data_IF_149672310479
#
_entry.id   IF_149672310479
#
_cell.length_a   1.000
_cell.length_b   1.000
_cell.length_c   1.000
_cell.angle_alpha   90.00
_cell.angle_beta   90.00
_cell.angle_gamma   90.00
#
_symmetry.space_group_name_H-M   'P 1'
#
loop_
_entity.id
_entity.type
_entity.pdbx_description
1 polymer ?
#
# COMPACT_ATOMS: atom_id res chain seq x y z
N UNK A 1 25.54 -16.12 0.40
CA UNK A 1 25.32 -14.99 0.73
C UNK A 1 25.02 -13.78 -0.11
N UNK A 2 24.33 -13.13 -0.40
CA UNK A 2 24.73 -11.51 -1.11
C UNK A 2 25.84 -10.48 -0.07
N UNK A 3 25.89 -10.02 -1.54
CA UNK A 3 26.86 -8.81 -0.85
C UNK A 3 26.14 -7.99 0.23
N UNK A 4 27.24 -7.13 1.26
CA UNK A 4 26.27 -6.28 2.18
C UNK A 4 25.54 -5.27 1.08
N UNK A 5 25.85 -4.21 0.13
CA UNK A 5 25.53 -3.56 -0.80
C UNK A 5 24.44 -4.32 -1.42
N UNK A 6 24.59 -5.75 -2.29
CA UNK A 6 23.37 -6.13 -2.74
C UNK A 6 21.93 -6.35 -1.72
N UNK A 7 22.56 -6.67 0.07
CA UNK A 7 21.08 -6.61 0.95
C UNK A 7 20.62 -5.17 0.33
N UNK A 8 21.68 -3.96 1.03
CA UNK A 8 21.38 -2.63 1.15
C UNK A 8 20.40 -1.87 -0.79
N UNK A 9 20.65 -2.31 -1.19
CA UNK A 9 20.10 -2.04 -2.27
C UNK A 9 18.47 -3.30 -2.84
N UNK A 10 18.41 -4.09 -2.09
CA UNK A 10 17.23 -5.18 -2.35
C UNK A 10 16.47 -5.18 -1.38
N UNK A 11 16.93 -4.73 -0.04
CA UNK A 11 15.69 -4.74 1.25
C UNK A 11 15.68 -3.38 1.64
N UNK A 12 16.18 -2.59 1.17
CA UNK A 12 15.47 -1.38 1.51
C UNK A 12 14.10 -0.15 1.26
N UNK A 13 12.89 -0.45 1.29
CA UNK A 13 12.00 -0.60 0.49
C UNK A 13 11.09 1.13 1.21
N UNK A 14 11.65 2.34 2.32
CA UNK A 14 11.46 3.51 2.52
C UNK A 14 10.81 4.21 0.97
N UNK A 15 10.13 5.01 1.22
CA UNK A 15 10.32 6.26 0.22
C UNK A 15 11.69 7.16 0.08
N UNK A 16 12.23 7.08 -1.47
CA UNK A 16 13.44 7.58 -1.87
C UNK A 16 14.51 6.71 -2.07
N UNK A 17 14.42 5.11 -1.73
CA UNK A 17 15.49 3.89 -2.00
C UNK A 17 14.90 3.57 -3.35
N UNK A 18 16.00 2.43 -3.95
CA UNK A 18 15.80 2.08 -4.78
C UNK A 18 14.46 0.82 -5.08
N UNK A 19 14.06 0.32 -4.03
CA UNK A 19 13.36 -0.84 -4.41
C UNK A 19 11.64 0.02 -3.37
N UNK A 20 11.92 0.64 -2.80
CA UNK A 20 10.61 1.37 -2.38
C UNK A 20 10.08 2.16 -3.81
N UNK A 21 10.90 3.06 -4.64
CA UNK A 21 10.37 3.61 -5.97
C UNK A 21 10.27 2.54 -6.66
N UNK A 22 11.04 1.07 -6.76
CA UNK A 22 10.68 0.20 -7.52
C UNK A 22 9.17 -0.64 -7.39
N UNK A 23 8.68 -0.86 -5.94
CA UNK A 23 7.90 -1.51 -5.20
C UNK A 23 6.42 -0.53 -5.68
N UNK A 24 6.54 1.06 -6.07
CA UNK A 24 5.71 2.11 -6.16
C UNK A 24 4.92 2.09 -7.70
N UNK A 25 5.80 1.58 -8.61
CA UNK A 25 5.30 1.43 -9.85
C UNK A 25 4.26 0.23 -10.22
N UNK A 26 3.90 -0.64 -9.24
CA UNK A 26 3.09 -1.60 -9.29
C UNK A 26 2.12 -1.52 -7.96
N UNK A 27 0.42 -1.96 -8.31
CA UNK A 27 -0.21 -2.27 -7.98
C UNK A 27 -0.06 -2.89 -6.70
N UNK A 28 -0.18 -2.84 -4.99
CA UNK A 28 0.12 -3.63 -4.19
C UNK A 28 -1.76 -3.83 -3.94
N UNK A 29 -1.65 -5.43 -3.28
CA UNK A 29 -3.32 -5.58 -2.64
C UNK A 29 -2.60 -4.85 -1.14
N UNK A 30 -3.87 -4.22 -0.29
CA UNK A 30 -3.75 -3.92 0.56
C UNK A 30 -4.89 -3.62 1.65
N UNK A 31 -5.87 -4.40 1.12
CA UNK A 31 -7.04 -4.40 2.09
C UNK A 31 -8.30 -5.16 0.88
N UNK A 32 -8.95 -6.29 2.20
CA UNK A 32 -10.04 -6.96 1.39
C UNK A 32 -10.94 -5.89 1.41
N UNK A 33 -12.04 -6.51 0.21
CA UNK A 33 -12.65 -5.46 -0.09
C UNK A 33 -14.30 -5.36 0.88
N UNK A 34 -14.30 -6.50 1.40
CA UNK A 34 -15.23 -7.06 2.85
C UNK A 34 -15.31 -6.35 3.98
N UNK A 35 -14.14 -5.62 3.92
CA UNK A 35 -13.59 -5.33 5.10
C UNK A 35 -14.38 -3.49 4.76
N UNK A 36 -14.57 -3.29 4.03
CA UNK A 36 -15.53 -2.44 3.18
C UNK A 36 -17.21 -2.73 2.98
N UNK A 37 -17.73 -3.16 4.07
CA UNK A 37 -18.96 -4.31 3.77
C UNK A 37 -19.97 -3.18 2.65
N UNK A 38 -20.37 -2.24 2.96
CA UNK A 38 -21.23 -1.47 1.65
C UNK A 38 -20.86 0.20 1.62
N UNK A 39 -21.78 0.56 0.82
CA UNK A 39 -21.71 1.98 0.39
C UNK A 39 -21.59 3.13 1.64
N UNK A 40 -21.03 3.88 1.74
CA UNK A 40 -20.66 4.49 2.84
C UNK A 40 -20.57 4.25 4.31
N UNK A 41 -19.78 2.93 4.21
CA UNK A 41 -19.68 2.51 5.57
C UNK A 41 -18.16 3.22 6.41
N UNK A 42 -18.04 3.46 7.49
CA UNK A 42 -17.00 3.87 7.89
C UNK A 42 -15.37 3.31 7.25
N UNK A 43 -14.45 4.65 6.77
CA UNK A 43 -13.73 3.84 5.83
C UNK A 43 -12.33 3.55 6.87
N UNK A 44 -11.55 2.77 5.97
CA UNK A 44 -10.51 2.31 7.03
C UNK A 44 -8.93 3.10 7.22
N UNK A 45 -8.33 2.97 8.02
CA UNK A 45 -7.07 3.15 7.81
C UNK A 45 -5.94 2.19 7.36
N UNK A 46 -5.14 2.65 6.31
CA UNK A 46 -4.32 1.93 6.01
C UNK A 46 -3.22 2.13 6.01
N UNK A 47 -1.93 1.44 6.16
CA UNK A 47 -0.66 2.05 6.10
C UNK A 47 0.15 1.35 5.07
N UNK A 48 0.74 1.37 3.93
CA UNK A 48 1.46 1.22 3.03
C UNK A 48 2.72 1.90 2.85
N UNK A 49 4.06 1.18 2.17
CA UNK A 49 4.94 1.89 2.13
C UNK A 49 5.59 2.60 3.17
N UNK A 50 4.98 3.40 4.16
CA UNK A 50 5.10 4.05 5.15
C UNK A 50 4.15 5.22 4.95
N UNK A 51 3.42 5.15 4.22
CA UNK A 51 2.01 6.16 3.82
C UNK A 51 0.95 6.01 4.50
N UNK A 52 0.20 6.79 5.04
CA UNK A 52 -0.66 6.81 6.05
C UNK A 52 -2.15 6.92 5.29
N UNK A 53 -2.66 6.23 4.66
CA UNK A 53 -4.22 6.39 3.57
C UNK A 53 -5.79 6.08 4.03
N UNK A 54 -6.38 6.45 3.30
CA UNK A 54 -7.50 5.99 3.52
C UNK A 54 -8.37 5.28 2.57
N UNK A 55 -8.70 3.78 2.87
CA UNK A 55 -9.62 3.05 1.85
C UNK A 55 -11.33 2.84 2.46
N UNK A 56 -11.97 3.59 1.08
CA UNK A 56 -13.50 3.81 1.42
C UNK A 56 -14.32 3.25 0.47
N UNK A 57 -15.53 3.15 0.40
CA UNK A 57 -16.36 2.44 -0.38
C UNK A 57 -17.57 3.98 -0.95
N UNK A 58 -17.58 4.34 -1.60
CA UNK A 58 -18.27 5.62 -2.18
C UNK A 58 -19.84 5.23 -2.10
N UNK A 59 -21.01 6.16 -2.27
CA UNK A 59 -22.27 6.04 -2.32
C UNK A 59 -22.49 5.01 -3.75
N UNK A 60 -21.83 5.01 -4.33
CA UNK A 60 -21.91 4.38 -6.12
C UNK A 60 -20.92 2.78 -5.87
N UNK A 61 -20.47 2.61 -4.62
CA UNK A 61 -20.20 0.96 -4.34
C UNK A 61 -18.89 0.81 -4.94
N UNK A 62 -18.35 2.35 -5.00
CA UNK A 62 -16.45 2.26 -6.18
C UNK A 62 -15.70 2.20 -4.39
N UNK A 63 -15.06 1.31 -4.60
CA UNK A 63 -13.87 1.20 -3.41
C UNK A 63 -12.64 2.50 -4.27
N UNK A 64 -11.99 3.07 -3.33
CA UNK A 64 -11.20 3.77 -3.77
C UNK A 64 -10.31 3.90 -1.89
N UNK A 65 -9.17 4.30 -2.44
CA UNK A 65 -8.35 4.89 -1.46
C UNK A 65 -7.47 6.46 -1.21
#
# INVERSE_FOLDING_TARGET
MLSAADNELLTRTKSGTAMGEYFRRFWQPIALSRELAEPDCPPIRVKVMGEDLIAFRDTKERVGL
#
